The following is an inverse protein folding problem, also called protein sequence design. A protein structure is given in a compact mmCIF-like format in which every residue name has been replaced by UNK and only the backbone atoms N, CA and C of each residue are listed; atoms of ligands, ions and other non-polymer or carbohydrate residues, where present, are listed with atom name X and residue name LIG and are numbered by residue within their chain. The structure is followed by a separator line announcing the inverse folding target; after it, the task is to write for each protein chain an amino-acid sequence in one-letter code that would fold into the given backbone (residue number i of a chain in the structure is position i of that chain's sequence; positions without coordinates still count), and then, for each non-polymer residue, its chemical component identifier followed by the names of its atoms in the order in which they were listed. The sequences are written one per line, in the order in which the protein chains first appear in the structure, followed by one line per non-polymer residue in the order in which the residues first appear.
data_IF_944442964682
#
_entry.id   IF_944442964682
#
_cell.length_a   1.000
_cell.length_b   1.000
_cell.length_c   1.000
_cell.angle_alpha   90.00
_cell.angle_beta   90.00
_cell.angle_gamma   90.00
#
_symmetry.space_group_name_H-M   'P 1'
#
loop_
_entity.id
_entity.type
_entity.pdbx_description
1 polymer ?
#
# COMPACT_ATOMS: atom_id res chain seq x y z
N UNK A 1 -99.89 -8.04 24.73
CA UNK A 1 -99.88 -7.13 25.30
C UNK A 1 -97.95 -6.75 25.95
N UNK A 2 -97.52 -5.80 25.86
CA UNK A 2 -96.09 -4.82 25.84
C UNK A 2 -94.99 -5.90 25.16
N UNK A 3 -94.61 -4.91 24.15
CA UNK A 3 -93.77 -4.18 23.19
C UNK A 3 -92.39 -3.89 23.91
N UNK A 4 -91.28 -4.90 23.55
CA UNK A 4 -89.91 -4.47 23.35
C UNK A 4 -89.67 -3.93 22.40
N UNK A 5 -88.92 -2.56 22.22
CA UNK A 5 -88.04 -2.36 20.99
C UNK A 5 -86.74 -2.38 21.14
N UNK A 6 -85.85 -2.99 20.20
CA UNK A 6 -84.76 -3.42 19.96
C UNK A 6 -83.65 -2.34 20.46
N UNK A 7 -82.76 -2.20 21.05
CA UNK A 7 -81.50 -1.10 21.58
C UNK A 7 -80.88 -1.47 19.79
N UNK A 8 -80.45 -0.44 19.23
CA UNK A 8 -79.58 -0.24 18.12
C UNK A 8 -78.30 0.31 19.01
N UNK A 9 -77.25 -0.67 18.75
CA UNK A 9 -76.17 -0.54 19.42
C UNK A 9 -75.24 0.38 18.25
N UNK A 10 -74.52 1.36 18.65
CA UNK A 10 -73.54 2.21 17.11
C UNK A 10 -72.50 1.69 17.56
N UNK A 11 -72.06 0.98 16.34
CA UNK A 11 -70.36 0.77 16.24
C UNK A 11 -69.93 2.34 15.84
N UNK A 12 -68.66 2.25 17.07
CA UNK A 12 -67.76 3.31 16.74
C UNK A 12 -66.65 2.44 16.17
N UNK A 13 -66.09 2.76 14.80
CA UNK A 13 -65.17 2.58 13.85
C UNK A 13 -64.20 3.59 14.46
N UNK A 14 -63.07 3.27 15.41
CA UNK A 14 -61.78 4.28 15.52
C UNK A 14 -60.61 3.93 14.53
N UNK A 15 -60.56 4.75 13.79
CA UNK A 15 -59.62 4.79 12.93
C UNK A 15 -58.28 5.09 13.69
N UNK A 16 -57.31 4.15 13.56
CA UNK A 16 -56.04 4.05 13.90
C UNK A 16 -55.09 4.66 13.20
N UNK A 17 -54.24 6.11 12.92
CA UNK A 17 -53.43 6.51 12.35
C UNK A 17 -52.52 6.07 12.42
N UNK A 18 -51.82 5.57 12.06
CA UNK A 18 -50.66 5.11 12.42
C UNK A 18 -49.20 5.81 11.65
N UNK A 19 -49.19 6.80 12.30
CA UNK A 19 -47.87 7.64 11.74
C UNK A 19 -46.53 7.07 11.62
N UNK A 20 -45.82 6.67 10.35
CA UNK A 20 -44.89 5.98 10.90
C UNK A 20 -43.88 7.40 10.23
N UNK A 21 -43.39 7.32 11.64
CA UNK A 21 -41.99 8.52 11.74
C UNK A 21 -40.85 7.67 11.09
N UNK A 22 -40.47 7.91 9.84
CA UNK A 22 -39.39 7.87 9.10
C UNK A 22 -38.28 8.00 9.40
N UNK A 23 -37.66 7.60 10.94
CA UNK A 23 -36.00 7.85 11.65
C UNK A 23 -35.08 7.71 10.34
N UNK A 24 -34.68 9.11 9.46
CA UNK A 24 -33.97 9.06 9.09
C UNK A 24 -32.51 8.89 9.54
N UNK A 25 -31.84 7.17 9.67
CA UNK A 25 -30.50 7.52 10.04
C UNK A 25 -29.69 8.20 8.90
N UNK A 26 -29.00 9.39 9.81
CA UNK A 26 -27.90 10.25 8.87
C UNK A 26 -26.83 8.62 9.75
N UNK A 27 -26.83 8.37 8.20
CA UNK A 27 -25.22 7.88 7.98
C UNK A 27 -23.95 8.96 8.07
N UNK A 28 -23.51 8.79 9.37
CA UNK A 28 -22.12 9.58 9.37
C UNK A 28 -21.39 8.48 9.03
N UNK A 29 -21.17 9.29 7.50
CA UNK A 29 -19.83 8.42 6.68
C UNK A 29 -18.80 9.38 7.65
N UNK A 30 -18.04 8.49 8.96
CA UNK A 30 -16.34 8.86 9.11
C UNK A 30 -15.64 8.87 7.69
N UNK A 31 -15.32 9.79 7.49
CA UNK A 31 -14.22 10.14 6.60
C UNK A 31 -12.90 9.69 6.76
N UNK A 32 -12.60 9.14 6.42
CA UNK A 32 -11.18 8.74 7.48
C UNK A 32 -10.14 9.80 7.05
N UNK A 33 -8.55 9.48 7.69
CA UNK A 33 -7.62 10.45 7.60
C UNK A 33 -6.99 10.09 6.45
N UNK A 34 -6.62 11.06 5.26
CA UNK A 34 -5.51 9.87 4.02
C UNK A 34 -3.94 10.16 4.86
N UNK A 35 -3.37 9.14 5.00
CA UNK A 35 -2.17 9.36 5.59
C UNK A 35 -1.30 9.14 4.51
N UNK A 36 -0.81 9.96 4.32
CA UNK A 36 1.04 9.75 3.29
C UNK A 36 1.64 9.79 4.02
N UNK A 37 3.03 8.66 3.79
CA UNK A 37 4.49 8.99 4.54
C UNK A 37 5.45 9.50 3.07
N UNK A 38 6.10 10.43 3.58
CA UNK A 38 6.94 11.05 2.54
C UNK A 38 8.16 11.32 3.20
N UNK A 39 9.35 10.62 2.24
CA UNK A 39 10.63 10.65 2.40
C UNK A 39 11.18 11.96 1.35
N UNK A 40 12.17 12.76 2.26
CA UNK A 40 12.69 13.84 1.88
C UNK A 40 13.91 13.71 1.63
N UNK A 41 14.95 13.66 0.54
CA UNK A 41 16.40 13.44 0.31
C UNK A 41 16.96 14.52 -0.34
N UNK A 42 18.10 14.95 0.22
CA UNK A 42 19.04 15.84 -0.75
C UNK A 42 19.63 15.11 -2.44
N UNK A 43 20.55 15.70 -2.98
CA UNK A 43 21.31 15.29 -3.86
C UNK A 43 21.87 14.41 -3.66
N UNK A 44 22.60 14.09 -2.70
CA UNK A 44 23.17 13.01 -2.54
C UNK A 44 22.39 11.82 -1.92
N UNK A 45 21.34 11.81 -1.89
CA UNK A 45 20.73 10.69 -1.10
C UNK A 45 20.30 10.70 0.37
N UNK A 46 21.01 11.69 0.68
CA UNK A 46 20.99 11.81 2.70
C UNK A 46 19.50 12.33 3.21
N UNK A 47 18.84 11.69 4.28
CA UNK A 47 17.53 12.10 4.45
C UNK A 47 17.82 13.47 4.64
N UNK A 48 16.88 14.34 4.59
CA UNK A 48 16.37 16.07 5.19
C UNK A 48 15.85 15.69 6.39
N UNK A 49 15.98 16.35 7.31
CA UNK A 49 15.66 16.46 8.63
C UNK A 49 15.02 17.51 8.75
N UNK A 50 14.19 17.61 9.67
CA UNK A 50 13.94 18.73 10.70
C UNK A 50 12.79 20.01 9.98
N UNK A 51 12.56 19.18 8.68
CA UNK A 51 11.23 19.82 7.89
C UNK A 51 9.82 19.81 8.94
N UNK A 52 9.13 21.70 8.87
CA UNK A 52 7.86 21.10 9.61
C UNK A 52 6.80 21.08 8.31
N UNK A 53 5.40 21.15 9.10
CA UNK A 53 4.60 21.25 8.26
C UNK A 53 4.14 21.64 7.45
N UNK A 54 4.84 23.36 7.97
CA UNK A 54 4.21 24.31 6.16
C UNK A 54 5.70 24.42 5.32
N UNK A 55 5.74 23.42 5.56
CA UNK A 55 7.38 22.83 4.05
C UNK A 55 6.99 22.42 3.42
N UNK A 56 5.62 21.84 3.77
CA UNK A 56 4.99 20.88 2.80
C UNK A 56 3.76 21.58 2.02
N UNK A 57 4.05 21.56 0.36
CA UNK A 57 2.60 21.87 -0.24
C UNK A 57 2.19 20.34 -0.52
N UNK A 58 1.14 19.57 -0.24
CA UNK A 58 0.21 18.79 -0.94
C UNK A 58 -1.01 19.20 -1.47
N UNK A 59 -1.34 18.72 -2.38
CA UNK A 59 -2.24 18.72 -3.36
C UNK A 59 -3.02 17.11 -3.62
N UNK A 60 -4.45 16.98 -3.76
CA UNK A 60 -5.07 16.10 -4.25
C UNK A 60 -5.89 16.36 -5.77
N UNK A 61 -5.66 15.54 -6.49
CA UNK A 61 -6.39 16.16 -8.11
C UNK A 61 -6.19 17.63 -8.41
N UNK A 62 -4.71 17.78 -8.08
CA UNK A 62 -4.55 19.35 -8.15
C UNK A 62 -4.43 20.10 -7.41
N UNK A 63 -5.78 20.12 -6.25
CA UNK A 63 -6.41 21.24 -5.57
C UNK A 63 -5.29 21.01 -4.34
N UNK A 64 -4.96 21.73 -3.33
CA UNK A 64 -4.51 22.18 -2.03
C UNK A 64 -4.80 21.21 -0.99
N UNK A 65 -4.55 21.06 -0.14
CA UNK A 65 -5.27 20.41 1.00
C UNK A 65 -4.64 20.95 2.74
N UNK A 66 -5.35 20.84 3.51
CA UNK A 66 -5.46 21.05 4.37
C UNK A 66 -4.60 20.21 5.33
N UNK A 67 -3.07 19.88 5.90
CA UNK A 67 -2.83 19.14 6.91
C UNK A 67 -3.45 19.20 7.93
N UNK A 68 -3.51 18.16 8.55
CA UNK A 68 -4.39 17.99 9.67
C UNK A 68 -3.78 17.34 10.90
N UNK A 69 -2.65 16.14 10.54
CA UNK A 69 -1.42 15.30 10.80
C UNK A 69 -0.08 16.05 10.60
N UNK A 70 0.61 15.56 11.16
CA UNK A 70 1.80 16.05 10.72
C UNK A 70 2.96 15.31 11.88
N UNK A 71 3.40 14.14 11.51
CA UNK A 71 4.93 13.29 12.10
C UNK A 71 5.72 13.26 11.41
N UNK A 72 7.09 14.11 12.00
CA UNK A 72 8.55 13.72 12.08
C UNK A 72 8.87 12.35 12.53
N UNK A 73 9.43 11.58 11.73
CA UNK A 73 9.77 9.75 12.37
C UNK A 73 11.70 9.84 11.33
N UNK A 74 12.17 11.04 12.16
CA UNK A 74 13.50 11.86 11.45
C UNK A 74 14.54 10.81 12.15
N UNK A 75 14.28 10.25 13.09
CA UNK A 75 15.92 10.02 13.97
C UNK A 75 15.98 8.33 14.15
N UNK A 76 17.30 8.16 12.90
CA UNK A 76 17.56 6.74 13.00
C UNK A 76 17.95 6.32 14.56
N UNK A 77 17.83 7.10 15.67
CA UNK A 77 18.00 6.81 16.94
C UNK A 77 16.16 6.27 18.07
N UNK A 78 15.40 6.85 17.08
CA UNK A 78 14.03 6.20 17.93
C UNK A 78 13.79 4.56 17.11
N UNK A 79 14.61 3.38 18.14
CA UNK A 79 13.86 2.12 17.58
C UNK A 79 13.45 1.99 18.76
N UNK A 80 11.81 2.65 19.13
CA UNK A 80 11.03 2.37 19.88
C UNK A 80 9.72 2.00 18.75
N UNK A 81 9.90 2.73 17.12
CA UNK A 81 8.94 2.64 16.02
C UNK A 81 9.40 1.33 15.34
N UNK A 82 8.63 0.24 15.52
CA UNK A 82 8.84 -1.22 14.61
C UNK A 82 8.42 -0.47 12.96
N UNK A 83 8.89 -1.63 11.91
CA UNK A 83 8.58 -1.54 10.92
C UNK A 83 7.76 -2.80 10.43
N UNK A 84 7.12 -3.02 9.69
CA UNK A 84 6.96 -4.40 8.86
C UNK A 84 7.08 -4.34 7.48
N UNK A 85 7.86 -5.53 7.14
CA UNK A 85 8.77 -5.48 5.60
C UNK A 85 7.95 -6.88 5.43
N UNK A 86 7.95 -6.80 3.96
CA UNK A 86 7.60 -8.42 3.21
C UNK A 86 8.58 -8.46 2.20
N UNK A 87 8.99 -9.29 2.02
CA UNK A 87 10.09 -9.85 0.99
C UNK A 87 9.25 -10.41 -0.15
N UNK A 88 9.23 -9.84 -1.10
CA UNK A 88 8.16 -11.03 -2.39
C UNK A 88 9.41 -11.66 -3.57
N UNK A 89 9.71 -12.81 -3.30
CA UNK A 89 10.35 -12.99 -4.44
C UNK A 89 9.49 -13.93 -5.85
N UNK A 90 10.03 -13.35 -6.68
CA UNK A 90 9.85 -14.02 -8.08
C UNK A 90 10.30 -15.11 -8.01
N UNK A 91 9.60 -16.29 -8.29
CA UNK A 91 9.78 -17.58 -8.25
C UNK A 91 8.50 -18.46 -9.67
N UNK A 92 8.27 -17.29 -10.58
CA UNK A 92 7.44 -17.58 -11.42
C UNK A 92 8.60 -17.00 -12.36
N UNK A 93 9.09 -16.36 -12.72
CA UNK A 93 9.35 -15.61 -14.34
C UNK A 93 11.31 -15.30 -13.98
N UNK A 94 11.96 -16.04 -12.57
CA UNK A 94 13.09 -15.74 -12.62
C UNK A 94 13.82 -16.91 -12.43
N UNK A 95 15.02 -16.67 -13.74
CA UNK A 95 15.59 -18.16 -14.17
C UNK A 95 16.25 -18.83 -13.25
N UNK A 96 16.75 -19.90 -13.06
CA UNK A 96 17.33 -20.80 -12.17
C UNK A 96 18.54 -20.52 -11.86
N UNK A 97 19.18 -19.79 -12.75
CA UNK A 97 20.35 -19.42 -12.90
C UNK A 97 20.69 -18.09 -11.43
N UNK A 98 19.56 -17.49 -11.64
CA UNK A 98 19.88 -16.36 -10.78
C UNK A 98 19.07 -16.85 -9.35
N UNK A 99 19.16 -17.25 -9.20
CA UNK A 99 18.86 -18.08 -7.69
C UNK A 99 19.66 -17.49 -6.60
N UNK A 100 20.95 -18.14 -6.67
CA UNK A 100 21.92 -17.10 -6.07
C UNK A 100 22.06 -15.71 -5.91
N UNK A 101 21.94 -15.11 -6.96
CA UNK A 101 21.93 -13.13 -6.79
C UNK A 101 20.22 -13.10 -6.03
N UNK A 102 19.40 -13.70 -6.60
CA UNK A 102 18.15 -13.09 -5.55
C UNK A 102 18.45 -13.84 -4.23
N UNK A 103 18.82 -14.64 -3.87
CA UNK A 103 18.68 -15.08 -2.12
C UNK A 103 20.06 -14.44 -1.47
N UNK A 104 20.51 -14.04 -2.07
CA UNK A 104 22.00 -13.09 -1.91
C UNK A 104 21.09 -11.35 -1.64
N UNK A 105 20.80 -11.27 -2.78
CA UNK A 105 19.75 -9.87 -2.29
C UNK A 105 19.14 -9.91 -1.15
N UNK A 106 18.05 -11.01 -1.07
CA UNK A 106 16.79 -11.05 0.09
C UNK A 106 17.66 -11.27 1.14
N UNK A 107 18.70 -11.89 1.50
CA UNK A 107 19.16 -12.26 2.99
C UNK A 107 19.77 -10.92 3.35
N UNK A 108 20.79 -10.64 2.33
CA UNK A 108 20.89 -8.94 2.79
C UNK A 108 19.89 -7.73 3.08
N UNK A 109 19.06 -7.87 2.68
CA UNK A 109 17.93 -7.00 3.17
C UNK A 109 17.72 -7.21 4.08
N UNK A 110 17.36 -9.18 4.69
CA UNK A 110 16.75 -9.59 5.88
C UNK A 110 17.59 -9.23 7.06
N UNK A 111 19.00 -9.09 7.16
CA UNK A 111 19.93 -9.42 8.07
C UNK A 111 19.83 -7.63 8.53
N UNK A 112 19.48 -6.46 7.53
CA UNK A 112 19.53 -5.32 8.50
C UNK A 112 17.68 -5.13 9.43
N UNK A 113 16.91 -6.16 9.11
CA UNK A 113 16.08 -5.68 9.99
C UNK A 113 16.57 -5.76 11.22
N UNK A 114 15.71 -5.01 12.40
CA UNK A 114 15.97 -4.86 14.25
C UNK A 114 15.25 -6.40 14.37
N UNK A 115 15.25 -6.28 15.62
CA UNK A 115 15.00 -7.12 16.49
C UNK A 115 13.08 -7.19 16.83
N UNK A 116 13.18 -5.77 16.53
CA UNK A 116 11.53 -5.49 16.93
C UNK A 116 10.82 -5.53 15.68
N UNK A 117 11.59 -5.34 14.49
CA UNK A 117 10.47 -5.39 13.36
C UNK A 117 10.09 -6.56 12.72
N UNK A 118 8.88 -6.70 12.22
CA UNK A 118 8.62 -8.06 11.94
C UNK A 118 8.55 -7.97 10.33
N UNK A 119 8.97 -9.17 9.52
CA UNK A 119 9.82 -9.76 8.42
C UNK A 119 9.13 -10.68 8.10
N UNK A 120 8.62 -10.61 7.15
CA UNK A 120 7.68 -11.97 6.16
C UNK A 120 8.81 -12.16 4.75
N UNK A 121 8.46 -13.55 4.33
CA UNK A 121 9.09 -13.57 2.69
C UNK A 121 8.09 -14.34 2.33
N UNK A 122 7.59 -13.84 1.09
CA UNK A 122 6.62 -14.47 0.29
C UNK A 122 7.23 -14.72 -1.19
N UNK A 123 6.51 -16.24 -1.68
CA UNK A 123 7.23 -16.60 -3.13
C UNK A 123 6.01 -16.52 -3.63
N UNK A 124 6.45 -16.05 -4.72
CA UNK A 124 4.92 -15.71 -5.73
C UNK A 124 3.96 -16.83 -6.04
N UNK A 125 4.75 -18.18 -6.12
CA UNK A 125 3.69 -19.13 -6.24
C UNK A 125 3.26 -19.42 -4.97
N UNK A 126 4.10 -19.49 -4.01
CA UNK A 126 3.38 -19.63 -2.88
C UNK A 126 2.90 -18.44 -1.67
N UNK A 127 1.89 -18.03 -2.23
CA UNK A 127 1.11 -16.85 -1.75
C UNK A 127 0.74 -17.72 -0.02
N UNK A 128 0.78 -18.53 0.82
CA UNK A 128 0.16 -18.96 1.39
C UNK A 128 0.14 -17.70 2.95
N UNK A 129 -0.82 -17.92 3.93
CA UNK A 129 -0.92 -16.96 4.73
C UNK A 129 0.60 -17.40 5.50
N UNK A 130 1.22 -16.87 5.79
CA UNK A 130 2.65 -17.00 6.15
C UNK A 130 2.43 -15.90 7.47
N UNK A 131 2.44 -16.21 8.68
CA UNK A 131 2.67 -15.25 9.49
C UNK A 131 4.02 -14.47 9.70
N UNK A 132 3.85 -13.22 9.97
CA UNK A 132 5.01 -11.99 10.07
C UNK A 132 5.24 -12.94 10.75
N UNK A 133 6.72 -12.99 10.65
CA UNK A 133 8.12 -14.02 11.59
C UNK A 133 8.91 -13.12 11.86
N UNK A 134 10.10 -13.73 12.38
CA UNK A 134 11.42 -13.08 12.70
C UNK A 134 12.05 -13.25 11.59
N UNK A 135 13.41 -12.76 11.82
CA UNK A 135 14.57 -12.78 10.75
C UNK A 135 14.94 -14.54 10.72
N UNK A 136 15.12 -14.63 12.03
CA UNK A 136 15.42 -16.78 11.37
C UNK A 136 14.45 -17.21 10.26
N UNK A 137 13.00 -16.88 10.76
CA UNK A 137 11.59 -17.47 9.64
C UNK A 137 12.04 -16.98 8.04
N UNK A 138 12.40 -15.86 8.62
CA UNK A 138 12.52 -14.87 6.68
C UNK A 138 13.91 -15.73 6.25
N UNK A 139 14.67 -15.66 6.70
CA UNK A 139 16.21 -16.68 6.26
C UNK A 139 16.12 -17.84 5.92
N UNK A 140 15.17 -18.45 6.89
CA UNK A 140 15.05 -19.89 6.23
C UNK A 140 14.25 -20.23 4.91
N UNK A 141 13.12 -19.38 4.88
CA UNK A 141 12.24 -18.97 3.74
C UNK A 141 13.60 -18.39 2.62
N UNK A 142 13.96 -17.47 2.73
CA UNK A 142 15.25 -17.45 1.60
C UNK A 142 15.78 -18.91 1.35
N UNK A 143 16.16 -19.15 1.69
CA UNK A 143 16.86 -20.28 1.29
C UNK A 143 15.95 -21.70 0.61
N UNK A 144 14.85 -21.68 0.85
CA UNK A 144 13.87 -22.45 0.28
C UNK A 144 13.43 -21.92 -1.42
N UNK A 145 13.87 -20.66 -1.47
CA UNK A 145 13.57 -20.21 -2.73
C UNK A 145 14.68 -20.99 -4.14
N UNK A 146 14.09 -20.98 -5.33
CA UNK A 146 14.18 -22.01 -6.18
C UNK A 146 13.64 -21.26 -7.63
N UNK A 147 14.05 -20.16 -8.41
CA UNK A 147 13.43 -19.37 -9.38
C UNK A 147 12.48 -20.50 -10.07
N UNK A 148 12.08 -19.92 -11.15
CA UNK A 148 11.64 -20.83 -12.43
C UNK A 148 12.43 -21.70 -13.69
N UNK A 149 11.70 -22.92 -13.71
CA UNK A 149 12.23 -23.55 -15.13
C UNK A 149 11.94 -22.66 -16.24
N UNK A 150 13.04 -22.30 -16.82
CA UNK A 150 12.72 -21.61 -18.39
C UNK A 150 11.66 -21.97 -19.21
N UNK A 151 10.99 -23.30 -19.25
CA UNK A 151 10.14 -24.14 -20.40
C UNK A 151 8.93 -23.61 -19.72
N UNK A 152 8.32 -23.23 -18.39
CA UNK A 152 7.06 -23.26 -17.91
C UNK A 152 6.80 -21.89 -16.93
N UNK A 153 7.06 -20.61 -17.51
CA UNK A 153 6.73 -19.67 -16.80
C UNK A 153 5.22 -19.46 -17.46
N UNK A 154 4.14 -20.03 -16.89
CA UNK A 154 3.01 -19.39 -16.86
C UNK A 154 2.75 -18.01 -16.58
N UNK A 155 2.42 -17.21 -17.65
CA UNK A 155 2.55 -15.89 -17.30
C UNK A 155 1.70 -15.27 -16.23
N UNK A 156 2.41 -15.03 -14.81
CA UNK A 156 1.73 -14.42 -13.76
C UNK A 156 0.73 -13.68 -14.94
N UNK A 157 -0.12 -13.32 -14.80
CA UNK A 157 -0.95 -11.79 -14.78
C UNK A 157 -0.46 -11.04 -14.28
N UNK A 158 -0.47 -9.75 -14.45
CA UNK A 158 -0.39 -8.51 -13.80
C UNK A 158 -1.24 -8.25 -12.60
N UNK A 159 -2.39 -8.87 -13.64
CA UNK A 159 -4.11 -9.54 -12.38
C UNK A 159 -3.59 -9.71 -10.76
N UNK A 160 -2.89 -10.77 -10.81
CA UNK A 160 -2.69 -11.97 -9.65
C UNK A 160 -1.36 -11.48 -8.62
N UNK A 161 -0.54 -10.24 -9.29
CA UNK A 161 0.62 -9.87 -8.74
C UNK A 161 -0.41 -8.17 -8.09
N UNK A 162 -1.45 -7.95 -8.47
CA UNK A 162 -2.47 -7.16 -7.78
C UNK A 162 -3.13 -7.74 -6.38
N UNK A 163 -3.54 -8.24 -7.11
CA UNK A 163 -4.43 -9.39 -5.91
C UNK A 163 -3.47 -9.31 -5.06
N UNK A 164 -2.38 -10.15 -4.87
CA UNK A 164 -0.97 -10.66 -3.75
C UNK A 164 -0.98 -8.64 -3.17
N UNK A 165 -0.64 -7.70 -3.91
CA UNK A 165 -0.54 -6.49 -3.21
C UNK A 165 -1.80 -6.22 -2.11
N UNK A 166 -3.11 -6.83 -3.03
CA UNK A 166 -3.92 -5.81 -2.25
C UNK A 166 -3.95 -7.11 -0.82
N UNK A 167 -3.74 -8.39 -0.97
CA UNK A 167 -3.85 -9.12 0.30
C UNK A 167 -2.84 -8.95 1.03
N UNK A 168 -1.33 -8.89 1.23
CA UNK A 168 -0.69 -8.54 1.53
C UNK A 168 -0.57 -6.66 2.33
N UNK A 169 -1.62 -5.87 1.95
CA UNK A 169 -1.81 -4.96 2.26
C UNK A 169 -2.96 -4.76 2.99
N UNK A 170 -3.57 -5.84 3.38
CA UNK A 170 -4.57 -5.96 3.57
C UNK A 170 -4.42 -6.49 5.51
N UNK A 171 -3.52 -7.58 4.81
CA UNK A 171 -2.85 -8.23 6.36
C UNK A 171 -1.80 -7.01 6.91
N UNK A 172 -1.19 -6.68 6.47
CA UNK A 172 -0.28 -5.22 7.13
C UNK A 172 -0.99 -4.20 7.46
N UNK A 173 -2.33 -3.66 7.17
CA UNK A 173 -3.23 -2.67 7.93
C UNK A 173 -3.72 -2.99 9.51
N UNK A 174 -3.48 -4.65 9.50
CA UNK A 174 -4.01 -4.92 10.66
C UNK A 174 -2.87 -5.02 12.07
N UNK A 175 -1.59 -4.89 11.37
CA UNK A 175 -0.29 -4.83 11.92
C UNK A 175 -0.54 -3.52 13.12
N UNK A 176 -1.00 -2.89 13.25
CA UNK A 176 -0.72 -1.30 13.94
C UNK A 176 0.11 -0.38 13.71
N UNK A 177 1.51 -1.26 12.78
CA UNK A 177 2.93 -0.52 12.33
C UNK A 177 2.45 0.53 11.22
N UNK A 178 3.60 1.54 11.68
CA UNK A 178 3.48 2.92 11.15
C UNK A 178 4.00 2.93 9.63
N UNK A 179 5.03 2.09 9.92
CA UNK A 179 5.71 2.10 8.34
C UNK A 179 6.02 0.67 7.36
N UNK A 180 5.18 0.57 6.51
CA UNK A 180 4.62 -0.63 5.83
C UNK A 180 5.29 -0.66 4.49
N UNK A 181 6.21 -2.02 3.93
CA UNK A 181 6.92 -1.54 3.14
C UNK A 181 6.83 -3.44 2.62
N UNK A 182 6.97 -3.14 1.16
CA UNK A 182 6.65 -4.53 0.10
C UNK A 182 7.91 -4.53 -1.16
N UNK A 183 8.71 -5.38 -0.61
CA UNK A 183 10.34 -5.21 -1.91
C UNK A 183 9.94 -6.33 -2.57
N UNK A 184 9.72 -6.28 -3.58
CA UNK A 184 9.75 -7.26 -4.79
C UNK A 184 11.03 -7.49 -5.16
N UNK A 185 11.86 -8.62 -5.55
CA UNK A 185 13.06 -8.98 -6.12
C UNK A 185 12.50 -9.83 -7.00
N UNK A 186 13.16 -9.59 -8.31
CA UNK A 186 12.84 -10.18 -9.45
C UNK A 186 12.55 -9.46 -10.82
N UNK A 187 11.91 -10.26 -11.62
CA UNK A 187 11.61 -9.62 -13.42
C UNK A 187 10.10 -8.35 -13.36
N UNK A 188 10.40 -7.66 -14.08
CA UNK A 188 9.70 -5.96 -14.06
C UNK A 188 8.24 -6.64 -14.36
N UNK A 189 8.00 -8.21 -15.45
CA UNK A 189 6.64 -8.14 -14.65
C UNK A 189 5.87 -8.55 -13.74
N UNK A 190 6.82 -9.02 -12.63
CA UNK A 190 5.92 -8.41 -11.52
C UNK A 190 6.41 -7.87 -10.36
N UNK A 191 7.50 -7.25 -10.59
CA UNK A 191 8.32 -6.44 -9.63
C UNK A 191 7.37 -4.85 -10.08
N UNK A 192 6.77 -4.72 -11.17
CA UNK A 192 7.09 -3.39 -11.87
C UNK A 192 5.30 -3.53 -12.61
N UNK A 193 4.21 -3.85 -12.26
CA UNK A 193 3.71 -3.71 -13.00
C UNK A 193 2.88 -2.88 -13.27
N UNK A 194 2.66 -2.01 -14.81
CA UNK A 194 1.99 -0.85 -15.09
C UNK A 194 0.62 -0.70 -14.77
N UNK A 195 0.53 1.04 -14.55
CA UNK A 195 -0.88 1.15 -14.70
C UNK A 195 -1.49 0.95 -15.79
N UNK A 196 -2.63 0.53 -15.59
CA UNK A 196 -3.55 0.12 -16.53
C UNK A 196 -3.96 1.62 -17.76
N UNK A 197 -3.90 1.70 -18.79
CA UNK A 197 -4.07 2.57 -19.57
C UNK A 197 -5.70 2.65 -19.70
N UNK A 198 -6.72 3.70 -19.85
CA UNK A 198 -8.09 3.90 -19.71
C UNK A 198 -8.88 2.77 -20.39
N UNK A 199 -8.14 2.15 -21.74
CA UNK A 199 -9.01 1.43 -22.24
C UNK A 199 -8.12 -0.20 -22.24
N UNK A 200 -7.48 -0.27 -20.84
CA UNK A 200 -7.03 -1.66 -20.08
C UNK A 200 -8.72 -2.48 -19.77
N UNK A 201 -8.88 -3.61 -20.39
CA UNK A 201 -10.26 -4.27 -19.74
C UNK A 201 -10.58 -4.25 -18.59
N UNK A 202 -11.88 -3.78 -18.32
CA UNK A 202 -12.54 -3.62 -17.03
C UNK A 202 -12.04 -3.91 -16.42
N UNK A 203 -11.85 -5.76 -16.04
CA UNK A 203 -10.77 -6.46 -14.95
C UNK A 203 -9.83 -5.74 -14.30
N UNK A 204 -8.95 -5.22 -15.22
CA UNK A 204 -7.25 -5.23 -14.74
C UNK A 204 -7.43 -4.03 -14.48
N UNK A 205 -8.16 -2.59 -14.78
CA UNK A 205 -8.21 -1.55 -13.63
C UNK A 205 -9.00 -1.45 -12.63
N UNK A 206 -9.92 -2.73 -11.86
CA UNK A 206 -10.87 -3.01 -11.36
C UNK A 206 -9.86 -3.51 -10.05
N UNK A 207 -8.84 -4.64 -10.06
CA UNK A 207 -7.92 -5.13 -9.78
C UNK A 207 -6.32 -4.04 -9.30
N UNK A 208 -6.56 -2.86 -10.13
CA UNK A 208 -5.37 -1.89 -9.96
C UNK A 208 -6.14 -0.88 -8.97
N UNK A 209 -7.45 -0.39 -9.14
CA UNK A 209 -7.95 0.40 -8.24
C UNK A 209 -8.52 -0.58 -6.55
N UNK A 210 -8.87 -1.90 -6.54
CA UNK A 210 -8.21 -2.06 -5.24
C UNK A 210 -6.92 -2.48 -4.74
N UNK A 211 -6.19 -2.58 -6.03
CA UNK A 211 -4.69 -2.68 -5.09
C UNK A 211 -4.39 -1.46 -4.34
N UNK A 212 -4.49 -0.50 -5.17
CA UNK A 212 -4.36 1.09 -4.96
C UNK A 212 -5.04 1.43 -3.81
N UNK A 213 -6.35 0.96 -3.46
CA UNK A 213 -6.89 1.76 -2.31
C UNK A 213 -6.42 0.81 -1.22
N UNK A 214 -6.50 -0.49 -1.29
CA UNK A 214 -5.94 -1.06 -0.08
C UNK A 214 -4.20 -0.49 0.58
N UNK A 215 -3.30 -0.76 0.07
CA UNK A 215 -2.32 -0.34 -0.27
C UNK A 215 -1.93 1.45 0.27
N UNK A 216 -3.13 2.42 -0.02
CA UNK A 216 -3.32 3.71 0.45
C UNK A 216 -3.57 3.44 1.84
N UNK A 217 -4.71 2.55 2.05
CA UNK A 217 -5.23 2.52 3.62
C UNK A 217 -4.22 1.82 4.41
N UNK A 218 -3.53 0.65 3.69
CA UNK A 218 -2.29 0.33 4.82
C UNK A 218 -1.32 1.14 5.14
N UNK A 219 -1.22 2.17 4.37
CA UNK A 219 -0.23 2.71 4.03
C UNK A 219 1.14 2.55 3.34
N UNK A 220 1.48 1.53 3.06
CA UNK A 220 1.84 0.70 2.35
C UNK A 220 2.92 1.50 1.08
N UNK A 221 4.34 1.41 1.02
CA UNK A 221 5.23 1.58 -0.22
C UNK A 221 5.96 0.31 -0.44
N UNK A 222 5.53 0.62 -1.75
CA UNK A 222 6.21 -0.78 -2.32
C UNK A 222 7.91 -0.33 -3.31
N UNK A 223 8.66 -1.15 -3.21
CA UNK A 223 9.83 -1.43 -3.18
C UNK A 223 10.53 -2.14 -3.94
N UNK A 224 10.91 -2.21 -5.77
CA UNK A 224 11.52 -3.39 -6.71
C UNK A 224 12.86 -3.29 -6.79
N UNK A 225 13.50 -4.34 -6.69
CA UNK A 225 14.43 -4.77 -6.99
C UNK A 225 14.84 -5.45 -8.27
N UNK A 226 15.21 -4.92 -9.73
CA UNK A 226 15.02 -5.67 -10.65
C UNK A 226 16.32 -6.55 -10.91
N UNK A 227 16.24 -7.87 -10.42
CA UNK A 227 17.40 -8.55 -10.83
C UNK A 227 17.55 -9.19 -12.54
N UNK A 228 16.24 -8.95 -13.22
CA UNK A 228 16.37 -9.08 -14.41
C UNK A 228 16.18 -7.87 -15.49
N UNK A 229 16.89 -7.88 -16.39
CA UNK A 229 17.16 -6.42 -17.51
C UNK A 229 15.78 -6.47 -17.57
N UNK A 230 15.70 -4.95 -17.15
CA UNK A 230 14.48 -4.03 -17.89
C UNK A 230 14.65 -3.46 -18.79
N UNK A 231 13.65 -3.69 -19.92
CA UNK A 231 13.61 -3.16 -21.36
C UNK A 231 12.80 -2.44 -21.61
N UNK A 232 11.31 -1.59 -20.17
CA UNK A 232 10.16 -1.48 -19.85
C UNK A 232 10.84 -0.13 -18.79
N UNK A 233 10.67 1.47 -19.37
CA UNK A 233 10.15 2.68 -18.50
C UNK A 233 8.97 2.43 -17.95
N UNK A 234 8.39 2.23 -16.20
CA UNK A 234 6.82 2.26 -16.02
C UNK A 234 7.22 2.08 -14.78
N UNK A 235 6.68 2.97 -13.87
CA UNK A 235 6.97 2.72 -12.67
C UNK A 235 5.95 2.49 -11.31
N UNK A 236 4.39 2.67 -12.57
CA UNK A 236 3.19 1.81 -11.89
C UNK A 236 2.48 1.38 -10.65
N UNK A 237 2.57 0.30 -10.23
CA UNK A 237 2.58 0.24 -9.04
C UNK A 237 3.51 0.91 -7.82
N UNK A 238 4.77 0.76 -7.94
CA UNK A 238 5.51 0.97 -7.02
C UNK A 238 5.75 2.77 -6.88
N UNK A 239 5.22 3.51 -7.71
CA UNK A 239 5.34 5.02 -8.09
C UNK A 239 4.32 5.28 -7.52
N UNK A 240 2.93 4.67 -7.37
CA UNK A 240 1.43 4.93 -6.89
C UNK A 240 1.59 4.80 -5.70
N UNK A 241 2.76 3.57 -4.80
CA UNK A 241 2.80 3.49 -3.46
C UNK A 241 3.65 4.04 -2.98
N UNK A 242 4.29 5.14 -3.72
CA UNK A 242 5.35 6.11 -2.66
C UNK A 242 6.93 5.39 -2.94
N UNK A 243 7.61 4.01 -3.85
CA UNK A 243 8.67 3.84 -3.33
C UNK A 243 9.53 3.87 -4.76
N UNK A 244 10.22 3.23 -4.49
CA UNK A 244 11.80 3.19 -5.98
C UNK A 244 11.67 2.12 -6.53
N UNK A 245 12.32 1.95 -7.86
CA UNK A 245 12.91 0.12 -8.75
C UNK A 245 13.71 0.91 -8.78
N UNK A 246 14.89 0.11 -8.33
CA UNK A 246 16.10 0.01 -8.32
C UNK A 246 16.16 -1.18 -9.93
N UNK A 247 17.07 -0.66 -10.71
CA UNK A 247 17.63 -1.04 -12.27
C UNK A 247 19.05 -1.17 -12.93
N UNK A 248 19.32 -2.73 -13.31
CA UNK A 248 20.74 -2.54 -13.31
C UNK A 248 21.78 -2.00 -13.01
N UNK A 249 21.52 -2.17 -11.56
CA UNK A 249 22.76 -2.31 -10.77
C UNK A 249 24.29 -3.12 -10.79
N UNK A 250 24.95 -2.66 -10.87
CA UNK A 250 25.87 -3.01 -10.67
C UNK A 250 26.61 -3.92 -9.26
N UNK A 251 26.36 -3.16 -8.12
CA UNK A 251 25.71 -3.55 -6.72
C UNK A 251 24.61 -2.91 -6.76
N UNK A 252 24.03 -3.98 -5.72
CA UNK A 252 22.64 -3.59 -5.13
C UNK A 252 22.52 -3.21 -3.41
N UNK A 253 23.49 -3.27 -2.97
CA UNK A 253 23.61 -3.07 -1.43
C UNK A 253 23.41 -1.46 -0.72
N UNK A 254 24.33 -0.29 -2.07
CA UNK A 254 23.41 0.51 -1.77
C UNK A 254 22.42 1.20 -1.53
N UNK A 255 21.64 0.23 -2.64
CA UNK A 255 19.84 0.37 -3.34
C UNK A 255 19.34 0.24 -2.06
N UNK A 256 19.62 -1.11 -1.30
CA UNK A 256 18.89 -1.89 -0.07
C UNK A 256 19.24 -1.29 1.05
N UNK A 257 20.40 -0.66 1.36
CA UNK A 257 19.93 0.10 2.07
C UNK A 257 19.41 1.62 2.27
N UNK A 258 18.88 1.97 0.82
CA UNK A 258 18.73 3.21 0.79
C UNK A 258 17.06 2.47 1.15
N UNK A 259 16.08 1.28 0.78
CA UNK A 259 15.26 1.08 1.70
C UNK A 259 15.00 0.77 3.20
N UNK A 260 15.81 0.70 3.70
CA UNK A 260 16.21 0.72 5.13
C UNK A 260 16.03 2.32 5.80
N UNK A 261 17.31 3.11 4.98
CA UNK A 261 16.97 4.32 5.24
C UNK A 261 15.77 5.20 5.40
N UNK A 262 14.71 5.05 3.94
CA UNK A 262 13.57 5.58 3.82
C UNK A 262 12.81 4.86 4.38
N UNK A 263 12.85 3.70 5.43
CA UNK A 263 11.72 3.20 6.10
C UNK A 263 11.75 3.76 7.35
N UNK A 264 13.36 4.35 7.67
CA UNK A 264 13.47 4.79 9.41
C UNK A 264 13.43 6.36 9.28
N UNK A 265 13.48 7.15 7.98
CA UNK A 265 13.77 8.56 7.95
C UNK A 265 12.10 9.42 7.03
N UNK A 266 11.35 9.47 7.73
CA UNK A 266 10.02 9.89 6.72
C UNK A 266 9.48 10.82 7.63
N UNK A 267 8.55 11.59 6.68
CA UNK A 267 7.44 12.53 7.71
C UNK A 267 6.26 11.89 7.24
N UNK A 268 5.08 11.89 8.63
CA UNK A 268 3.86 10.91 7.74
C UNK A 268 2.69 12.50 8.16
N UNK A 269 1.88 12.65 6.75
CA UNK A 269 1.38 13.56 6.69
C UNK A 269 -0.16 13.47 6.82
N UNK A 270 -0.89 13.72 7.13
CA UNK A 270 -2.56 13.46 7.20
C UNK A 270 -3.23 14.46 6.55
N UNK A 271 -4.22 14.42 6.14
CA UNK A 271 -5.03 15.05 5.63
C UNK A 271 -6.97 14.81 5.64
N UNK A 272 -7.94 15.34 5.61
CA UNK A 272 -8.99 15.41 5.53
C UNK A 272 -9.50 15.04 3.67
N UNK A 273 -9.61 14.21 2.86
CA UNK A 273 -9.72 13.67 1.79
C UNK A 273 -11.21 14.96 1.48
N UNK A 274 -10.80 15.49 -0.05
CA UNK A 274 -11.81 16.27 -0.32
C UNK A 274 -12.68 15.47 -0.97
N UNK A 275 -14.13 15.62 -0.44
CA UNK A 275 -15.32 15.18 -1.72
C UNK A 275 -15.10 14.67 -3.10
N UNK A 276 -15.22 13.93 -3.68
CA UNK A 276 -15.21 13.48 -4.93
C UNK A 276 -16.10 12.22 -5.44
N UNK A 277 -15.84 12.14 -6.83
CA UNK A 277 -16.53 11.00 -7.57
C UNK A 277 -15.63 9.90 -7.71
N UNK A 278 -14.41 9.94 -7.95
CA UNK A 278 -13.37 9.65 -8.26
C UNK A 278 -13.11 8.40 -7.80
N UNK A 279 -12.36 7.01 -8.63
CA UNK A 279 -11.98 5.57 -8.06
C UNK A 279 -10.78 5.52 -7.85
N UNK A 280 -10.18 6.65 -8.51
CA UNK A 280 -8.43 7.34 -7.89
C UNK A 280 -7.84 8.34 -8.03
N UNK A 281 -7.66 8.83 -7.45
CA UNK A 281 -7.20 10.28 -6.84
C UNK A 281 -5.74 10.43 -6.85
N UNK A 282 -5.26 11.39 -7.34
CA UNK A 282 -3.60 12.06 -7.66
C UNK A 282 -3.60 12.51 -6.35
N UNK A 283 -1.89 11.78 -6.01
CA UNK A 283 -2.03 12.60 -4.76
C UNK A 283 -0.01 13.41 -5.06
N UNK A 284 -0.13 14.89 -4.62
CA UNK A 284 1.20 15.24 -5.06
C UNK A 284 2.31 15.75 -3.97
N UNK A 285 2.87 15.59 -3.85
CA UNK A 285 3.43 16.37 -2.17
C UNK A 285 5.06 17.25 -2.67
N UNK A 286 5.05 17.98 -2.35
CA UNK A 286 6.44 19.25 -3.06
C UNK A 286 6.98 19.98 -1.69
N UNK A 287 8.31 20.02 -1.48
CA UNK A 287 8.89 21.09 -0.34
C UNK A 287 9.14 22.02 -1.22
N UNK A 288 9.21 23.05 -1.26
CA UNK A 288 9.97 24.70 -1.81
C UNK A 288 11.33 25.00 -2.04
N UNK A 289 11.92 23.20 -2.35
CA UNK A 289 13.33 23.96 -1.70
C UNK A 289 14.10 22.90 -3.28
N UNK A 290 15.31 23.81 -3.76
CA UNK A 290 15.99 23.52 -5.00
C UNK A 290 16.70 21.82 -4.84
N UNK A 291 17.10 21.78 -3.67
CA UNK A 291 18.27 20.57 -3.38
C UNK A 291 17.80 19.55 -2.71
N UNK A 292 16.43 19.00 -2.96
CA UNK A 292 15.97 17.81 -2.35
C UNK A 292 14.72 16.75 -2.70
N UNK A 293 14.91 15.74 -3.09
CA UNK A 293 14.22 14.98 -3.70
C UNK A 293 12.73 14.38 -2.99
N UNK A 294 11.59 14.42 -3.17
CA UNK A 294 10.38 13.99 -2.33
C UNK A 294 9.73 13.12 -2.80
N UNK A 295 10.04 11.79 -2.34
CA UNK A 295 9.06 10.56 -2.45
C UNK A 295 7.94 9.98 -1.83
N UNK A 296 6.80 9.86 -1.75
CA UNK A 296 5.45 10.25 -1.53
C UNK A 296 4.74 9.49 -2.68
N UNK A 297 3.58 8.36 -1.73
CA UNK A 297 2.52 7.65 -3.08
C UNK A 297 2.19 8.55 -3.57
N UNK A 298 1.50 8.62 -5.18
CA UNK A 298 0.89 9.18 -6.20
C UNK A 298 -0.87 8.85 -6.48
N UNK A 299 -1.00 7.89 -6.02
CA UNK A 299 -1.96 7.33 -5.56
C UNK A 299 -3.08 7.16 -4.62
N UNK A 300 -4.26 7.46 -4.54
CA UNK A 300 -5.21 6.70 -3.48
C UNK A 300 -6.79 6.37 -4.17
N UNK A 301 -7.31 5.36 -3.25
CA UNK A 301 -8.56 5.09 -4.03
C UNK A 301 -9.82 5.47 -3.23
N UNK A 302 -10.29 4.92 -3.46
CA UNK A 302 -11.78 6.09 -2.26
C UNK A 302 -12.40 4.22 -1.77
#
# INVERSE_FOLDING_TARGET
MIGGRPFRAATLTATLAAFLTSSSSAQFQTVDLVDVDVVVTDDDGKPVTGLKKDDFDVREDGKPVELKTFVSLATSEDMSVPRSMVILLDDVTMPTETVSAVKALATYLALQARPIDDLSVIRFRNQDDEPFGDRRAALARIQQYQGAPLKYAPAGAPEDVLRLIASVSKKLESTGRRRKILVCIGAPRICAVREPGRFAGGWFYGDWTTAISIAARANLSMYSVLAAPARFSGDGIVEATGGLIFRNASDFRPLLDRIWQDAGHHYLLGYWPPSSSKDVHTISVKVPRKDVHVLSRRQRGN
#
